data_IF_043141653611
#
_entry.id   IF_043141653611
#
_cell.length_a   1.000
_cell.length_b   1.000
_cell.length_c   1.000
_cell.angle_alpha   90.00
_cell.angle_beta   90.00
_cell.angle_gamma   90.00
#
_symmetry.space_group_name_H-M   'P 1'
#
loop_
_entity.id
_entity.type
_entity.pdbx_description
1 polymer ?
#
# COMPACT_ATOMS: atom_id res chain seq x y z
N UNK A 1 7.33 1.00 7.39
CA UNK A 1 5.77 0.51 7.94
C UNK A 1 5.57 1.38 8.77
N UNK A 2 5.74 2.05 9.52
CA UNK A 2 4.67 2.40 10.69
C UNK A 2 4.25 4.04 10.31
N UNK A 3 4.80 4.28 9.15
CA UNK A 3 4.31 6.09 9.19
C UNK A 3 3.01 6.01 8.72
N UNK A 4 2.56 4.96 7.49
CA UNK A 4 1.09 4.62 7.03
C UNK A 4 0.62 4.38 7.97
N UNK A 5 0.73 3.28 8.66
CA UNK A 5 -0.20 2.78 10.21
C UNK A 5 -1.12 4.18 11.16
N UNK A 6 0.11 4.68 11.28
CA UNK A 6 0.07 5.70 12.02
C UNK A 6 -0.88 6.68 11.55
N UNK A 7 -1.60 6.98 10.55
CA UNK A 7 -2.77 7.88 9.86
C UNK A 7 -3.82 7.30 10.44
N UNK A 8 -3.89 5.50 10.71
CA UNK A 8 -5.67 5.17 10.87
C UNK A 8 -5.67 4.50 12.06
N UNK A 9 -4.35 4.77 13.16
CA UNK A 9 -4.56 3.97 14.48
C UNK A 9 -5.75 4.83 15.36
N UNK A 10 -5.58 5.79 15.58
CA UNK A 10 -6.76 6.93 15.97
C UNK A 10 -8.00 6.22 16.01
N UNK A 11 -8.17 6.23 14.49
CA UNK A 11 -9.60 5.61 13.68
C UNK A 11 -10.02 4.65 14.01
N UNK A 12 -9.05 3.42 14.34
CA UNK A 12 -9.59 1.87 14.33
C UNK A 12 -8.61 1.27 15.41
N UNK A 13 -7.36 0.88 15.33
CA UNK A 13 -6.82 0.42 16.44
C UNK A 13 -6.68 0.70 17.79
N UNK A 14 -7.14 2.16 17.92
CA UNK A 14 -6.86 2.43 19.53
C UNK A 14 -8.53 2.34 19.96
N UNK A 15 -9.55 2.39 19.39
CA UNK A 15 -10.87 2.32 19.73
C UNK A 15 -11.10 0.60 20.13
N UNK A 16 -10.47 -0.23 19.12
CA UNK A 16 -10.82 -1.15 19.28
C UNK A 16 -9.80 -2.03 20.57
N UNK A 17 -9.16 -1.64 20.84
CA UNK A 17 -7.72 -2.27 21.56
C UNK A 17 -8.40 -1.63 23.12
N UNK A 18 -9.25 -0.60 23.10
CA UNK A 18 -10.21 -0.38 24.33
C UNK A 18 -11.03 -1.30 24.37
N UNK A 19 -12.23 -1.41 23.56
CA UNK A 19 -13.19 -2.41 23.44
C UNK A 19 -13.29 -3.23 24.11
N UNK A 20 -12.08 -4.33 23.67
CA UNK A 20 -11.85 -5.34 24.07
C UNK A 20 -11.13 -5.63 25.39
N UNK A 21 -10.23 -4.35 25.56
CA UNK A 21 -9.92 -4.52 27.58
C UNK A 21 -11.08 -4.20 27.83
N UNK A 22 -11.92 -3.76 27.47
CA UNK A 22 -13.45 -3.37 28.70
C UNK A 22 -14.07 -4.75 28.66
N UNK A 23 -14.21 -5.99 27.48
CA UNK A 23 -14.51 -6.85 27.69
C UNK A 23 -13.98 -7.98 28.51
N UNK A 24 -14.69 -9.19 29.17
CA UNK A 24 -14.02 -10.09 29.64
C UNK A 24 -14.27 -11.27 28.89
N UNK A 25 -12.75 -11.79 27.76
CA UNK A 25 -12.66 -12.29 26.63
C UNK A 25 -11.45 -13.05 27.19
N UNK A 26 -11.69 -14.57 27.17
CA UNK A 26 -11.52 -16.04 27.04
C UNK A 26 -10.22 -16.07 26.31
N UNK A 27 -9.91 -15.05 25.26
CA UNK A 27 -8.91 -14.95 24.07
C UNK A 27 -8.83 -13.84 23.42
N UNK A 28 -8.16 -13.18 23.84
CA UNK A 28 -7.77 -11.44 23.99
C UNK A 28 -7.30 -11.42 22.27
N UNK A 29 -5.93 -12.08 22.22
CA UNK A 29 -5.22 -11.86 20.93
C UNK A 29 -6.61 -12.05 19.50
N UNK A 30 -7.19 -13.47 19.87
CA UNK A 30 -7.88 -13.64 18.99
C UNK A 30 -9.17 -12.84 18.46
N UNK A 31 -9.98 -12.01 19.67
CA UNK A 31 -11.27 -11.31 19.86
C UNK A 31 -10.25 -9.88 19.31
N UNK A 32 -9.11 -9.70 19.60
CA UNK A 32 -8.75 -8.15 18.85
C UNK A 32 -8.54 -8.21 17.73
N UNK A 33 -8.14 -9.52 16.73
CA UNK A 33 -7.81 -9.96 15.24
C UNK A 33 -9.25 -10.37 14.85
N UNK A 34 -10.08 -10.38 15.12
CA UNK A 34 -11.16 -10.64 14.36
C UNK A 34 -12.13 -9.13 14.60
N UNK A 35 -12.12 -8.42 15.72
CA UNK A 35 -12.84 -7.09 15.75
C UNK A 35 -11.57 -6.65 14.65
N UNK A 36 -10.68 -6.06 14.87
CA UNK A 36 -9.83 -5.35 13.76
C UNK A 36 -10.10 -5.71 12.37
N UNK A 37 -10.50 -6.93 11.90
CA UNK A 37 -10.89 -7.69 10.65
C UNK A 37 -11.82 -6.78 9.85
N UNK A 38 -12.52 -7.16 11.20
CA UNK A 38 -14.34 -6.10 10.51
C UNK A 38 -14.02 -4.94 10.79
N UNK A 39 -13.71 -4.33 11.50
CA UNK A 39 -13.31 -2.86 11.22
C UNK A 39 -12.60 -2.10 10.01
N UNK A 40 -11.48 -3.17 9.78
CA UNK A 40 -10.62 -3.10 8.32
C UNK A 40 -11.73 -2.92 7.58
N UNK A 41 -12.63 -4.02 7.55
CA UNK A 41 -13.37 -4.57 6.13
C UNK A 41 -14.70 -3.48 6.39
N UNK A 42 -15.51 -3.00 7.12
CA UNK A 42 -16.56 -2.37 7.18
C UNK A 42 -15.95 -1.03 6.68
N UNK A 43 -14.59 -0.17 7.66
CA UNK A 43 -14.51 0.90 6.31
C UNK A 43 -13.90 0.80 5.66
N UNK A 44 -13.40 -0.27 4.59
CA UNK A 44 -12.61 0.15 3.43
C UNK A 44 -11.32 0.01 3.48
N UNK A 45 -11.13 0.22 4.83
CA UNK A 45 -9.80 1.21 4.94
C UNK A 45 -7.99 0.62 3.98
N UNK A 46 -8.48 -0.36 3.78
CA UNK A 46 -7.27 -0.82 2.40
C UNK A 46 -7.52 -0.49 0.83
N UNK A 47 -8.76 0.24 0.77
CA UNK A 47 -9.02 0.59 -0.47
C UNK A 47 -8.50 2.73 -0.42
N UNK A 48 -8.78 3.02 0.93
CA UNK A 48 -8.19 4.03 1.20
C UNK A 48 -6.58 4.18 1.88
N UNK A 49 -6.38 3.25 2.15
CA UNK A 49 -4.72 3.13 2.45
C UNK A 49 -4.06 3.25 0.82
N UNK A 50 -4.68 2.21 -0.08
CA UNK A 50 -4.14 2.44 -1.11
C UNK A 50 -4.24 3.92 -2.36
N UNK A 51 -5.25 4.23 -1.81
CA UNK A 51 -5.36 5.69 -2.74
C UNK A 51 -4.36 7.25 -1.58
N UNK A 52 -4.21 7.05 -0.23
CA UNK A 52 -3.86 7.64 0.58
C UNK A 52 -2.11 7.58 0.44
N UNK A 53 -1.99 6.75 0.39
CA UNK A 53 -0.26 6.30 -0.30
C UNK A 53 -0.01 6.97 -1.76
N UNK A 54 -1.16 6.79 -2.43
CA UNK A 54 -0.78 7.33 -4.15
C UNK A 54 -1.13 8.57 -4.36
N UNK A 55 -2.21 9.37 -3.24
CA UNK A 55 -2.12 10.57 -3.30
C UNK A 55 -0.97 11.35 -2.04
N UNK A 56 0.01 10.49 -1.47
CA UNK A 56 1.33 11.09 -0.52
C UNK A 56 2.33 11.33 -1.47
N UNK A 57 2.52 10.22 -2.51
CA UNK A 57 3.54 9.80 -3.44
C UNK A 57 3.61 11.04 -4.45
N UNK A 58 2.40 11.04 -4.92
CA UNK A 58 1.96 11.69 -6.51
C UNK A 58 1.45 13.29 -6.14
N UNK A 59 0.89 13.46 -4.73
CA UNK A 59 0.55 15.07 -4.90
C UNK A 59 -0.59 15.44 -5.76
N UNK A 60 -0.60 16.31 -6.23
CA UNK A 60 -1.74 16.87 -6.68
C UNK A 60 -1.44 16.43 -8.71
N UNK A 61 -0.51 16.04 -8.53
CA UNK A 61 0.20 15.32 -10.11
C UNK A 61 -1.17 14.42 -10.75
N UNK A 62 -1.71 14.72 -12.05
CA UNK A 62 -2.69 14.07 -12.47
C UNK A 62 -2.35 12.53 -12.05
N UNK A 63 -3.26 11.62 -11.99
CA UNK A 63 -3.44 10.36 -11.82
C UNK A 63 -2.85 9.60 -12.78
N UNK A 64 -1.96 8.82 -12.84
CA UNK A 64 -1.41 8.00 -13.95
C UNK A 64 -2.80 7.65 -14.83
N UNK A 65 -2.71 8.00 -16.07
CA UNK A 65 -3.29 7.31 -16.88
C UNK A 65 -3.94 6.08 -17.17
N UNK A 66 -4.61 4.93 -17.05
CA UNK A 66 -5.13 3.79 -18.00
C UNK A 66 -3.62 3.12 -18.45
N UNK A 67 -3.15 4.36 -19.28
CA UNK A 67 -1.65 3.54 -20.26
C UNK A 67 -0.66 3.80 -18.99
N UNK A 68 -0.71 3.88 -18.24
CA UNK A 68 0.34 3.67 -17.06
C UNK A 68 0.42 2.55 -16.74
N UNK A 69 -0.96 1.44 -17.17
CA UNK A 69 -0.58 -0.02 -16.68
C UNK A 69 -0.49 -0.58 -18.05
N UNK A 70 0.05 -0.15 -18.87
CA UNK A 70 0.43 -0.23 -20.05
C UNK A 70 2.04 -0.29 -20.29
N UNK A 71 2.35 -1.61 -19.69
CA UNK A 71 3.88 -1.85 -19.42
C UNK A 71 4.65 -1.93 -21.18
N UNK A 72 4.11 -1.29 -22.37
CA UNK A 72 4.23 -0.66 -23.59
C UNK A 72 6.10 -1.05 -23.96
N UNK A 73 7.02 -0.65 -22.82
CA UNK A 73 8.39 -0.42 -22.93
C UNK A 73 8.65 -0.73 -21.87
N UNK A 74 9.30 -2.44 -21.82
CA UNK A 74 10.31 -3.08 -20.39
C UNK A 74 11.87 -2.06 -20.86
N UNK A 75 12.48 -1.37 -19.91
CA UNK A 75 13.51 -1.00 -20.43
C UNK A 75 14.86 -1.63 -19.24
N UNK A 76 16.17 -2.04 -19.48
CA UNK A 76 17.34 -2.66 -18.56
C UNK A 76 18.01 -0.89 -18.31
N UNK A 77 18.08 -1.37 -17.01
CA UNK A 77 18.48 -0.58 -16.20
C UNK A 77 20.27 -0.87 -16.46
N UNK A 78 20.86 0.24 -16.81
CA UNK A 78 22.27 -0.03 -16.69
C UNK A 78 23.07 1.27 -15.76
N UNK A 79 23.95 1.17 -15.47
CA UNK A 79 24.22 2.52 -14.34
C UNK A 79 24.74 3.78 -14.98
N UNK A 80 24.64 3.54 -16.86
CA UNK A 80 23.89 5.15 -17.03
C UNK A 80 23.07 5.83 -17.30
N UNK A 81 22.92 6.84 -17.20
CA UNK A 81 21.56 7.61 -17.21
C UNK A 81 20.48 7.12 -17.82
N UNK A 82 20.81 6.67 -19.15
CA UNK A 82 19.72 6.66 -20.13
C UNK A 82 19.18 5.07 -20.03
N UNK A 83 18.00 5.00 -19.94
CA UNK A 83 16.85 3.68 -19.82
C UNK A 83 17.48 3.08 -21.40
N UNK A 84 17.62 1.82 -21.39
CA UNK A 84 17.64 0.85 -22.73
C UNK A 84 16.81 0.13 -22.82
N UNK A 85 15.96 -0.40 -24.11
CA UNK A 85 15.10 -0.81 -24.18
C UNK A 85 15.95 -2.64 -23.60
N UNK A 86 14.52 -3.10 -22.57
CA UNK A 86 14.85 -4.64 -22.71
C UNK A 86 14.36 -5.46 -23.78
N UNK A 87 14.82 -7.04 -23.86
CA UNK A 87 14.48 -7.99 -25.27
C UNK A 87 15.29 -7.46 -26.41
N UNK A 88 16.34 -6.48 -26.21
CA UNK A 88 17.69 -6.11 -27.46
C UNK A 88 18.30 -6.79 -27.13
N UNK A 89 19.15 -7.95 -28.24
CA UNK A 89 20.50 -8.43 -27.55
C UNK A 89 21.85 -6.95 -27.77
N UNK A 90 22.59 -6.92 -27.49
CA UNK A 90 23.64 -6.35 -27.04
C UNK A 90 24.85 -6.46 -27.41
N UNK A 91 24.87 -8.11 -27.61
CA UNK A 91 26.10 -8.37 -27.93
C UNK A 91 27.05 -8.68 -28.74
N UNK A 92 26.50 -8.04 -29.99
CA UNK A 92 27.04 -7.63 -31.26
C UNK A 92 28.23 -6.06 -31.27
N UNK A 93 27.57 -5.66 -30.46
CA UNK A 93 28.25 -3.82 -30.25
C UNK A 93 29.09 -3.88 -29.71
N UNK A 94 30.60 -5.04 -28.95
CA UNK A 94 31.85 -4.92 -28.84
C UNK A 94 33.16 -5.19 -29.73
#
# INVERSE_FOLDING_TARGET
>A
MYDIADLYKAEVSIPVAFDVAADTVTDLGGETRRRMRDRLHDGRLLQRCAQDVQMLLLGDSEPPSDDYLDFDVLSLWDERAEAVPGGTSYGSDL
#
